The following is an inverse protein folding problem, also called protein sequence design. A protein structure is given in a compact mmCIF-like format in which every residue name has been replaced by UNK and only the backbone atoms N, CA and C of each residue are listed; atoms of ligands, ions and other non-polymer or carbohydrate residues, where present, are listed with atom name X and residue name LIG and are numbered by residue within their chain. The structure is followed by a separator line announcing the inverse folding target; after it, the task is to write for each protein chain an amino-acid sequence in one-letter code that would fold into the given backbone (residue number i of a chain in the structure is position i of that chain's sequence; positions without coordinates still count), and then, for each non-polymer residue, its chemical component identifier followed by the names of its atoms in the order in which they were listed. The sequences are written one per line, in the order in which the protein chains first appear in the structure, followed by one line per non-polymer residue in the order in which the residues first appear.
data_IF_456923062987
#
_entry.id   IF_456923062987
#
_cell.length_a   1.000
_cell.length_b   1.000
_cell.length_c   1.000
_cell.angle_alpha   90.00
_cell.angle_beta   90.00
_cell.angle_gamma   90.00
#
_symmetry.space_group_name_H-M   'P 1'
#
loop_
_entity.id
_entity.type
_entity.pdbx_description
1 polymer ?
#
# COMPACT_ATOMS: atom_id res chain seq x y z
N UNK A 1 -16.95 -17.53 26.71
CA UNK A 1 -15.73 -16.22 26.75
C UNK A 1 -15.74 -16.32 24.98
N UNK A 2 -16.70 -15.34 24.59
CA UNK A 2 -16.60 -15.31 22.60
C UNK A 2 -15.32 -14.89 22.14
N UNK A 3 -14.81 -15.42 21.87
CA UNK A 3 -13.50 -14.89 20.64
C UNK A 3 -14.15 -14.07 19.76
N UNK A 4 -13.42 -12.94 19.70
CA UNK A 4 -14.37 -12.11 18.72
C UNK A 4 -12.96 -12.51 17.43
N UNK A 5 -13.76 -13.06 16.86
CA UNK A 5 -13.30 -13.13 15.02
C UNK A 5 -13.22 -11.86 14.38
N UNK A 6 -12.11 -11.84 14.26
CA UNK A 6 -10.97 -10.69 13.92
C UNK A 6 -11.55 -10.48 12.98
N UNK A 7 -12.55 -10.34 11.80
CA UNK A 7 -13.40 -10.43 10.59
C UNK A 7 -12.04 -9.27 9.81
N UNK A 8 -10.96 -10.24 9.36
CA UNK A 8 -9.64 -9.41 8.68
C UNK A 8 -10.13 -9.88 7.03
N UNK A 9 -10.13 -8.40 6.37
CA UNK A 9 -10.48 -8.75 4.90
C UNK A 9 -9.45 -9.61 4.33
N UNK A 10 -10.54 -10.39 3.35
CA UNK A 10 -9.12 -11.73 2.91
C UNK A 10 -8.13 -10.76 1.77
N UNK A 11 -6.90 -11.50 2.00
CA UNK A 11 -5.66 -10.49 1.39
C UNK A 11 -5.74 -10.60 0.02
N UNK A 12 -5.12 -9.82 -0.53
CA UNK A 12 -5.70 -9.33 -2.15
C UNK A 12 -4.06 -10.00 -2.74
N UNK A 13 -4.36 -11.29 -3.27
CA UNK A 13 -3.26 -12.40 -3.42
C UNK A 13 -3.01 -12.57 -4.79
N UNK A 14 -2.10 -12.40 -5.96
CA UNK A 14 -2.36 -12.83 -6.94
C UNK A 14 -0.43 -13.05 -7.48
N UNK A 15 -0.47 -14.50 -7.61
CA UNK A 15 0.71 -14.73 -7.89
C UNK A 15 0.91 -15.66 -9.56
N UNK A 16 1.74 -15.17 -10.31
CA UNK A 16 2.10 -15.60 -11.69
C UNK A 16 3.05 -16.78 -11.70
N UNK A 17 2.78 -17.65 -12.38
CA UNK A 17 4.46 -18.02 -12.82
C UNK A 17 5.34 -17.68 -13.22
N UNK A 18 6.88 -17.89 -12.64
CA UNK A 18 8.25 -17.42 -13.35
C UNK A 18 7.96 -17.98 -15.21
N UNK A 19 7.19 -18.84 -15.37
CA UNK A 19 7.09 -19.74 -16.77
C UNK A 19 5.97 -19.12 -17.78
N UNK A 20 5.08 -18.20 -17.22
CA UNK A 20 4.30 -16.83 -17.67
C UNK A 20 4.62 -16.21 -18.78
N UNK A 21 4.49 -15.71 -19.85
CA UNK A 21 4.54 -15.38 -21.09
C UNK A 21 4.22 -14.07 -20.95
N UNK A 22 5.26 -13.11 -21.36
CA UNK A 22 4.55 -11.36 -21.27
C UNK A 22 3.02 -11.34 -21.64
N UNK A 23 2.79 -11.73 -22.59
CA UNK A 23 0.90 -11.73 -23.49
C UNK A 23 0.44 -12.26 -21.76
N UNK A 24 0.58 -13.52 -21.66
CA UNK A 24 -0.05 -13.96 -20.31
C UNK A 24 -0.33 -13.40 -19.17
N UNK A 25 1.15 -12.37 -18.85
CA UNK A 25 0.51 -11.71 -17.75
C UNK A 25 0.01 -10.34 -18.05
N UNK A 26 0.37 -10.08 -18.85
CA UNK A 26 -0.18 -9.03 -19.42
C UNK A 26 -1.96 -9.19 -19.66
N UNK A 27 -2.34 -10.52 -19.52
CA UNK A 27 -3.80 -10.53 -19.66
C UNK A 27 -4.47 -10.71 -18.70
N UNK A 28 -3.25 -11.28 -17.52
CA UNK A 28 -3.33 -11.22 -16.25
C UNK A 28 -3.46 -9.89 -15.25
N UNK A 29 -3.57 -8.69 -16.06
CA UNK A 29 -2.95 -7.60 -15.33
C UNK A 29 -3.77 -7.38 -13.88
N UNK A 30 -3.24 -6.15 -13.33
CA UNK A 30 -4.01 -6.10 -12.21
C UNK A 30 -4.13 -4.18 -12.31
N UNK A 31 -5.43 -4.00 -11.94
CA UNK A 31 -5.63 -2.34 -12.44
C UNK A 31 -5.06 -1.84 -11.23
N UNK A 32 -4.32 -0.58 -11.60
CA UNK A 32 -3.67 0.25 -9.95
C UNK A 32 -5.13 1.06 -9.18
N UNK A 33 -6.16 0.65 -9.63
CA UNK A 33 -7.09 1.31 -8.83
C UNK A 33 -7.74 -0.04 -7.83
N UNK A 34 -8.07 -1.18 -8.70
CA UNK A 34 -8.15 -2.47 -7.93
C UNK A 34 -7.21 -2.59 -6.62
N UNK A 35 -5.80 -2.35 -7.11
CA UNK A 35 -4.62 -2.25 -5.97
C UNK A 35 -5.03 -1.65 -4.73
N UNK A 36 -5.24 -0.08 -5.08
CA UNK A 36 -5.82 0.75 -4.09
C UNK A 36 -6.89 1.02 -3.44
N UNK A 37 -8.02 0.33 -3.74
CA UNK A 37 -9.04 -0.26 -2.94
C UNK A 37 -8.65 -1.66 -2.31
N UNK A 38 -7.76 -2.26 -2.78
CA UNK A 38 -7.68 -3.31 -1.96
C UNK A 38 -7.02 -2.77 -0.47
N UNK A 39 -6.13 -2.52 -0.88
CA UNK A 39 -5.26 -1.09 0.27
C UNK A 39 -6.50 -0.35 1.12
N UNK A 40 -7.38 0.16 0.64
CA UNK A 40 -8.33 1.14 1.27
C UNK A 40 -9.38 0.41 2.08
N UNK A 41 -9.42 -1.13 1.72
CA UNK A 41 -10.33 -2.04 2.15
C UNK A 41 -9.20 -2.76 3.74
N UNK A 42 -8.30 -2.18 3.86
CA UNK A 42 -7.24 -2.94 4.89
C UNK A 42 -7.07 -4.12 4.59
N UNK A 43 -6.95 -4.55 3.20
CA UNK A 43 -6.51 -6.13 2.47
C UNK A 43 -5.00 -6.22 2.64
N UNK A 44 -4.50 -7.39 3.31
CA UNK A 44 -2.93 -7.20 2.64
C UNK A 44 -2.40 -7.69 1.54
N UNK A 45 -1.81 -7.40 0.92
CA UNK A 45 -1.42 -7.49 -0.58
C UNK A 45 -0.51 -8.32 -1.17
N UNK A 46 -0.25 -9.21 -1.49
CA UNK A 46 0.98 -9.87 -1.95
C UNK A 46 0.60 -10.64 -3.57
N UNK A 47 1.19 -9.79 -3.98
CA UNK A 47 1.90 -10.20 -5.72
C UNK A 47 3.20 -10.17 -6.15
N UNK A 48 3.04 -11.40 -7.00
CA UNK A 48 4.26 -11.79 -7.31
C UNK A 48 4.24 -11.87 -9.09
N UNK A 49 5.08 -11.41 -9.68
CA UNK A 49 5.04 -11.87 -11.32
C UNK A 49 4.13 -11.29 -12.04
N UNK A 50 3.66 -10.45 -11.42
CA UNK A 50 2.18 -9.15 -12.11
C UNK A 50 2.69 -8.20 -12.92
N UNK A 51 2.21 -7.94 -13.61
CA UNK A 51 1.83 -6.46 -14.72
C UNK A 51 1.04 -5.60 -13.32
N UNK A 52 0.71 -4.60 -13.13
CA UNK A 52 -0.04 -3.82 -12.38
C UNK A 52 -0.24 -2.74 -13.81
N UNK A 53 -1.18 -2.48 -14.16
CA UNK A 53 -1.68 -1.24 -15.25
C UNK A 53 -2.36 0.33 -14.66
N UNK A 54 -2.39 0.69 -14.84
CA UNK A 54 -2.44 2.23 -14.62
C UNK A 54 -1.83 2.75 -12.52
N UNK A 55 -2.35 3.82 -12.55
CA UNK A 55 -1.83 4.84 -11.55
C UNK A 55 -2.43 4.44 -10.25
N UNK A 56 -1.56 4.59 -9.38
CA UNK A 56 -1.53 3.44 -7.68
C UNK A 56 -1.22 5.29 -6.69
N UNK A 57 -2.29 6.08 -6.83
CA UNK A 57 -2.33 7.37 -6.52
C UNK A 57 -2.94 6.97 -4.37
N UNK A 58 -2.16 7.14 -3.54
CA UNK A 58 -2.29 6.79 -2.23
C UNK A 58 -2.27 8.02 -1.58
N UNK A 59 -2.80 9.41 -2.27
CA UNK A 59 -4.02 10.65 -1.71
C UNK A 59 -4.99 10.08 -1.76
N UNK A 60 -5.51 9.35 -2.60
CA UNK A 60 -6.90 9.29 -2.51
C UNK A 60 -7.58 7.98 -1.73
N UNK A 61 -6.24 7.60 -1.03
CA UNK A 61 -6.45 6.48 0.59
C UNK A 61 -7.90 7.70 1.76
N UNK A 62 -8.46 7.55 2.54
CA UNK A 62 -9.62 8.15 3.30
C UNK A 62 -8.68 8.61 4.27
N UNK A 63 -8.63 9.64 4.59
CA UNK A 63 -8.18 10.45 5.93
C UNK A 63 -8.55 10.14 7.08
N UNK A 64 -7.81 9.76 8.04
CA UNK A 64 -8.84 9.26 9.08
C UNK A 64 -7.62 9.84 10.29
N UNK A 65 -8.58 9.69 11.51
CA UNK A 65 -7.83 10.91 12.51
C UNK A 65 -5.91 9.34 12.72
N UNK A 66 -5.01 10.26 13.95
CA UNK A 66 -3.83 9.01 13.82
C UNK A 66 -4.43 8.52 15.02
N UNK A 67 -3.71 6.99 14.44
CA UNK A 67 -3.84 6.20 15.29
C UNK A 67 -3.77 6.21 17.08
N UNK A 68 -4.38 5.70 17.75
CA UNK A 68 -4.03 6.18 18.92
C UNK A 68 -2.48 5.46 19.72
N UNK A 69 -2.04 5.93 21.00
CA UNK A 69 -0.49 6.18 21.19
C UNK A 69 -0.42 4.71 21.39
N UNK A 70 -0.64 3.75 21.64
CA UNK A 70 -0.90 2.46 22.08
C UNK A 70 -0.27 1.31 20.33
N UNK A 71 -0.69 2.13 19.18
CA UNK A 71 -0.42 1.69 18.24
C UNK A 71 0.45 2.35 17.14
N UNK A 72 1.33 3.03 17.82
CA UNK A 72 2.77 3.87 17.17
C UNK A 72 3.96 3.75 17.70
N UNK A 73 5.02 3.34 16.89
CA UNK A 73 6.15 4.33 18.09
C UNK A 73 6.05 5.40 18.53
N UNK A 74 6.75 5.47 19.41
CA UNK A 74 6.85 6.76 20.70
C UNK A 74 7.66 7.80 19.56
N UNK A 75 8.53 7.83 18.66
CA UNK A 75 9.27 8.76 17.60
C UNK A 75 8.11 9.13 16.40
N UNK A 76 7.43 7.96 15.84
CA UNK A 76 6.37 8.63 15.36
C UNK A 76 5.47 9.84 15.73
N UNK A 77 4.88 9.10 17.19
CA UNK A 77 3.93 10.13 17.62
C UNK A 77 4.67 11.72 17.92
N UNK A 78 5.53 11.27 18.41
CA UNK A 78 6.29 12.91 18.78
C UNK A 78 6.34 13.94 17.43
N UNK A 79 6.98 13.14 16.49
CA UNK A 79 6.66 13.76 15.15
C UNK A 79 5.67 13.97 13.95
N UNK A 80 4.37 13.53 14.45
CA UNK A 80 2.92 13.98 14.19
C UNK A 80 2.35 15.06 14.97
N UNK A 81 2.61 14.52 16.59
CA UNK A 81 1.74 15.91 17.80
C UNK A 81 2.90 17.00 17.09
N UNK A 82 4.55 16.80 17.41
CA UNK A 82 5.19 18.20 17.14
C UNK A 82 5.20 18.70 15.52
N UNK A 83 4.20 18.52 14.73
CA UNK A 83 3.56 18.91 13.46
C UNK A 83 2.31 19.39 13.48
N UNK A 84 1.75 18.92 14.95
CA UNK A 84 -0.03 19.40 14.86
C UNK A 84 -0.80 18.55 13.62
N UNK A 85 -0.11 17.48 13.34
CA UNK A 85 -0.98 16.54 12.74
C UNK A 85 -2.22 15.50 13.25
N UNK A 86 -3.36 15.85 13.04
CA UNK A 86 -4.09 15.19 13.51
C UNK A 86 -5.45 14.19 12.71
N UNK A 87 -4.97 14.33 11.80
CA UNK A 87 -5.52 12.66 10.78
C UNK A 87 -4.17 12.71 10.02
N UNK A 88 -4.19 11.61 9.27
CA UNK A 88 -3.42 10.80 8.37
C UNK A 88 -4.21 10.16 7.69
N UNK A 89 -3.53 9.20 6.33
CA UNK A 89 -3.99 8.02 5.25
C UNK A 89 -2.98 7.29 6.28
N UNK A 90 -3.47 5.83 6.07
CA UNK A 90 -3.15 4.71 6.74
C UNK A 90 -2.93 3.98 5.26
N UNK A 91 -1.90 2.98 5.38
CA UNK A 91 -1.46 1.73 4.96
C UNK A 91 -1.23 0.87 5.95
N UNK A 92 -2.60 0.18 6.46
CA UNK A 92 -2.65 -0.40 7.55
C UNK A 92 -2.05 -1.70 7.68
N UNK A 93 -1.78 -2.63 6.16
CA UNK A 93 -1.31 -3.87 5.97
C UNK A 93 -0.13 -4.22 5.41
N UNK A 94 0.59 -5.08 5.36
CA UNK A 94 1.81 -5.68 4.78
C UNK A 94 1.30 -5.83 3.13
N UNK A 95 2.07 -4.55 2.20
CA UNK A 95 2.48 -4.24 1.10
C UNK A 95 3.37 -4.95 0.00
N UNK A 96 3.27 -6.37 -0.36
CA UNK A 96 4.32 -7.09 -0.88
C UNK A 96 4.11 -7.46 -2.64
N UNK A 97 5.17 -6.72 -3.54
CA UNK A 97 4.94 -6.62 -4.76
C UNK A 97 6.23 -6.86 -5.30
N UNK A 98 6.48 -8.37 -6.07
CA UNK A 98 7.54 -8.76 -5.81
C UNK A 98 7.93 -9.58 -7.69
N UNK A 99 9.22 -9.86 -7.87
CA UNK A 99 8.77 -9.82 -9.69
C UNK A 99 7.92 -9.17 -10.45
N UNK A 100 7.89 -8.44 -10.52
CA UNK A 100 6.73 -7.23 -11.22
C UNK A 100 7.05 -6.56 -12.15
N UNK A 101 6.32 -6.07 -12.55
CA UNK A 101 6.00 -4.66 -13.42
C UNK A 101 5.07 -3.46 -13.35
N UNK A 102 5.13 -2.35 -12.67
CA UNK A 102 4.26 -1.55 -13.02
C UNK A 102 4.11 -0.65 -13.84
N UNK A 103 3.24 -0.67 -14.86
CA UNK A 103 2.87 0.02 -16.24
C UNK A 103 1.76 1.91 -15.63
N UNK A 104 2.58 2.28 -14.71
CA UNK A 104 1.78 3.49 -13.88
C UNK A 104 3.01 4.19 -13.13
N UNK A 105 2.27 5.11 -12.32
CA UNK A 105 2.91 5.95 -11.32
C UNK A 105 2.31 4.96 -9.90
N UNK A 106 3.34 5.12 -9.09
CA UNK A 106 2.97 4.91 -7.46
C UNK A 106 3.08 6.44 -7.11
N UNK A 107 2.43 6.78 -6.53
CA UNK A 107 2.58 8.07 -5.73
C UNK A 107 1.28 8.51 -4.46
N UNK A 108 1.99 9.51 -3.71
CA UNK A 108 1.04 9.77 -2.17
C UNK A 108 0.53 11.27 -3.16
N UNK A 109 1.49 12.35 -4.10
CA UNK A 109 0.88 13.32 -4.28
C UNK A 109 0.31 14.43 -3.47
N UNK A 110 0.92 14.12 -2.17
CA UNK A 110 0.24 15.24 -0.83
C UNK A 110 1.15 16.63 -0.85
N UNK A 111 -0.05 17.15 -1.51
CA UNK A 111 0.72 19.24 -0.86
C UNK A 111 0.61 19.01 0.78
N UNK A 112 0.03 18.38 1.73
CA UNK A 112 0.10 18.66 3.17
C UNK A 112 -0.62 17.35 3.89
N UNK A 113 -0.25 17.11 4.90
CA UNK A 113 -0.52 15.75 5.87
C UNK A 113 0.58 14.79 5.13
N UNK A 114 0.28 13.52 5.94
CA UNK A 114 1.31 12.95 5.95
C UNK A 114 0.77 11.18 5.67
N UNK A 115 1.10 10.38 4.67
CA UNK A 115 1.09 8.74 4.37
C UNK A 115 1.88 8.41 5.87
N UNK A 116 0.81 7.18 6.68
CA UNK A 116 1.16 6.43 7.59
C UNK A 116 1.06 4.96 7.46
N UNK A 117 2.42 4.54 7.27
CA UNK A 117 2.64 2.43 6.62
C UNK A 117 2.79 2.36 8.02
N UNK A 118 1.86 1.11 8.37
CA UNK A 118 2.34 0.28 9.66
C UNK A 118 2.82 -0.59 9.41
N UNK A 119 2.77 -1.69 8.47
CA UNK A 119 3.49 -2.63 7.68
C UNK A 119 4.82 -2.74 6.57
N UNK A 120 5.17 -3.85 6.42
CA UNK A 120 6.23 -3.59 5.75
C UNK A 120 5.71 -3.85 4.12
N UNK A 121 5.99 -2.85 3.44
CA UNK A 121 6.38 -3.10 1.53
C UNK A 121 7.65 -3.29 1.48
N UNK A 122 6.96 -4.08 0.61
CA UNK A 122 8.53 -4.60 -0.18
C UNK A 122 8.24 -4.60 -2.01
N UNK A 123 8.94 -4.29 -2.62
CA UNK A 123 9.16 -4.07 -4.05
C UNK A 123 10.04 -4.76 -4.26
N UNK A 124 10.37 -6.01 -4.19
CA UNK A 124 12.05 -6.71 -4.99
C UNK A 124 11.56 -7.46 -6.26
N UNK A 125 12.90 -7.28 -6.76
CA UNK A 125 12.89 -7.33 -8.05
C UNK A 125 11.80 -6.60 -9.28
N UNK A 126 11.09 -5.84 -8.71
CA UNK A 126 9.76 -5.02 -9.52
C UNK A 126 10.60 -4.03 -10.44
N UNK A 127 10.08 -3.88 -11.49
CA UNK A 127 10.70 -2.81 -12.22
C UNK A 127 8.89 -1.96 -12.60
N UNK A 128 9.81 -0.51 -12.21
CA UNK A 128 8.97 0.68 -12.64
C UNK A 128 8.88 1.47 -13.47
N UNK A 129 7.63 1.70 -14.42
CA UNK A 129 8.12 2.06 -16.35
C UNK A 129 7.87 3.63 -15.93
N UNK A 130 7.24 4.03 -14.82
CA UNK A 130 7.47 5.45 -14.33
C UNK A 130 7.50 5.74 -12.86
N UNK A 131 7.21 7.33 -12.47
CA UNK A 131 7.56 7.53 -11.70
C UNK A 131 6.72 7.02 -10.11
N UNK A 132 8.05 7.00 -9.09
CA UNK A 132 7.49 6.40 -7.69
C UNK A 132 7.72 7.03 -6.96
N UNK A 133 6.89 7.99 -6.10
CA UNK A 133 7.06 8.88 -5.04
C UNK A 133 6.39 8.97 -3.61
N UNK A 134 7.48 8.42 -2.73
CA UNK A 134 7.09 7.90 -1.05
C UNK A 134 6.99 9.54 -0.68
N UNK A 135 7.11 10.67 -1.37
CA UNK A 135 7.15 11.77 -0.19
C UNK A 135 5.73 11.84 0.62
N UNK A 136 6.62 12.35 1.96
CA UNK A 136 5.59 12.88 2.49
C UNK A 136 4.89 11.30 3.41
N UNK A 137 5.73 10.13 3.44
CA UNK A 137 5.33 9.27 4.13
C UNK A 137 6.05 8.46 5.52
N UNK A 138 5.53 8.28 6.05
CA UNK A 138 6.01 7.91 7.75
C UNK A 138 6.02 6.32 7.79
N UNK A 139 7.68 5.39 7.84
CA UNK A 139 7.38 4.45 8.25
C UNK A 139 7.17 3.83 9.83
N UNK A 140 6.31 3.14 9.79
CA UNK A 140 5.81 3.23 11.53
C UNK A 140 5.73 1.66 12.12
#
# INVERSE_FOLDING_TARGET
MVEAVRNTPEAFVKHLSKTCTEDERLAQAVGGNELLLAIQRGQAVDLVGVVVVGDVLLDQLPLGHVPSSDQLPVMTQELLASRGVKDVRVVSQPVSIRDSRIDGVIATKLKEGYLLIRGPITMAGTTFTDMVDFSRTMFS
#
